data_IF_764936634683
#
_entry.id   IF_764936634683
#
_cell.length_a   1.000
_cell.length_b   1.000
_cell.length_c   1.000
_cell.angle_alpha   90.00
_cell.angle_beta   90.00
_cell.angle_gamma   90.00
#
_symmetry.space_group_name_H-M   'P 1'
#
loop_
_entity.id
_entity.type
_entity.pdbx_description
1 polymer ?
#
# COMPACT_ATOMS: atom_id res chain seq x y z
N UNK A 1 6.71 9.26 -16.23
CA UNK A 1 7.91 8.25 -15.60
C UNK A 1 8.09 8.83 -14.56
N UNK A 2 8.23 7.74 -13.42
CA UNK A 2 9.31 8.64 -11.93
C UNK A 2 10.03 7.63 -12.27
N UNK A 3 11.59 8.17 -11.75
CA UNK A 3 13.08 7.58 -11.50
C UNK A 3 13.06 6.38 -10.22
N UNK A 4 11.54 7.00 -9.34
CA UNK A 4 11.36 5.58 -8.25
C UNK A 4 10.95 4.34 -8.82
N UNK A 5 9.95 4.36 -9.93
CA UNK A 5 9.25 2.71 -10.32
C UNK A 5 9.18 3.07 -11.80
N UNK A 6 10.07 1.57 -12.02
CA UNK A 6 9.60 1.30 -13.61
C UNK A 6 8.70 1.53 -14.42
N UNK A 7 8.65 2.01 -16.01
CA UNK A 7 7.05 1.57 -16.84
C UNK A 7 6.69 0.56 -16.37
N UNK A 8 5.11 0.20 -16.12
CA UNK A 8 4.20 -0.95 -16.17
C UNK A 8 4.93 -1.84 -17.84
N UNK A 9 4.53 -3.10 -17.65
CA UNK A 9 4.52 -3.91 -18.61
C UNK A 9 3.38 -3.86 -19.21
N UNK A 10 2.15 -3.43 -18.54
CA UNK A 10 0.79 -3.32 -19.30
C UNK A 10 0.58 -2.14 -20.02
N UNK A 11 1.69 -1.15 -20.09
CA UNK A 11 1.61 -0.20 -20.96
C UNK A 11 2.37 -0.56 -22.43
N UNK A 12 3.65 -1.08 -22.35
CA UNK A 12 4.45 -1.76 -23.73
C UNK A 12 4.90 -2.82 -23.71
N UNK A 13 4.20 -3.95 -22.65
CA UNK A 13 4.25 -5.21 -22.71
C UNK A 13 5.59 -5.76 -22.58
N UNK A 14 6.43 -4.44 -21.87
CA UNK A 14 8.05 -4.91 -21.16
C UNK A 14 7.93 -4.03 -19.98
N UNK A 15 8.38 -4.58 -18.37
CA UNK A 15 8.32 -3.40 -17.85
C UNK A 15 9.85 -2.66 -17.62
N UNK A 16 9.22 -1.66 -17.20
CA UNK A 16 10.85 -0.48 -17.31
C UNK A 16 10.92 0.04 -18.61
N UNK A 17 9.85 -0.49 -20.28
CA UNK A 17 9.95 0.58 -21.06
C UNK A 17 9.17 1.18 -21.54
N UNK A 18 9.39 2.23 -21.44
CA UNK A 18 8.25 3.48 -21.63
C UNK A 18 7.60 3.13 -22.79
N UNK A 19 6.05 3.68 -23.11
CA UNK A 19 5.39 3.57 -24.57
C UNK A 19 6.10 3.91 -25.32
N UNK A 20 5.52 3.68 -26.85
CA UNK A 20 6.03 4.70 -27.96
C UNK A 20 5.16 4.19 -28.93
N UNK A 21 4.22 5.58 -28.87
CA UNK A 21 4.47 6.40 -29.00
C UNK A 21 4.23 6.62 -27.46
N UNK A 22 5.17 8.34 -26.99
CA UNK A 22 4.91 8.45 -25.70
C UNK A 22 3.78 8.78 -24.64
N UNK A 23 3.35 7.90 -24.39
CA UNK A 23 2.10 8.62 -23.40
C UNK A 23 1.84 7.85 -22.15
N UNK A 24 1.32 9.61 -21.40
CA UNK A 24 1.01 9.67 -19.99
C UNK A 24 -0.58 8.93 -19.12
N UNK A 25 -0.64 8.18 -19.06
CA UNK A 25 -1.97 7.60 -18.54
C UNK A 25 -2.69 8.67 -17.78
N UNK A 26 -2.18 8.98 -16.54
CA UNK A 26 -2.56 9.64 -15.68
C UNK A 26 -2.56 11.06 -16.06
N UNK A 27 -1.60 11.71 -16.69
CA UNK A 27 -1.77 12.87 -17.63
C UNK A 27 -3.05 13.05 -18.18
N UNK A 28 -3.24 12.26 -19.09
CA UNK A 28 -4.50 12.15 -19.95
C UNK A 28 -6.16 11.92 -19.03
N UNK A 29 -5.74 10.74 -18.09
CA UNK A 29 -7.03 10.36 -17.40
C UNK A 29 -7.47 12.14 -16.35
N UNK A 30 -6.24 12.78 -16.06
CA UNK A 30 -6.55 13.98 -15.48
C UNK A 30 -7.39 15.33 -16.46
N UNK A 31 -6.54 15.18 -17.68
CA UNK A 31 -7.05 16.09 -18.65
C UNK A 31 -8.95 15.90 -19.36
N UNK A 32 -8.61 14.64 -18.61
CA UNK A 32 -10.55 14.08 -19.41
C UNK A 32 -11.25 14.38 -18.47
N UNK A 33 -10.84 14.08 -16.83
CA UNK A 33 -11.91 14.27 -15.95
C UNK A 33 -12.15 16.20 -15.64
N UNK A 34 -10.66 16.76 -15.97
CA UNK A 34 -10.93 18.11 -15.81
C UNK A 34 -12.00 18.90 -16.96
N UNK A 35 -11.88 18.17 -18.08
CA UNK A 35 -13.30 18.65 -19.58
C UNK A 35 -14.65 18.10 -18.83
N UNK A 36 -14.65 17.26 -17.76
CA UNK A 36 -16.14 16.72 -17.58
C UNK A 36 -16.16 17.68 -16.13
N UNK A 37 -15.40 17.67 -15.41
CA UNK A 37 -15.74 18.55 -13.96
C UNK A 37 -15.98 17.42 -12.88
N UNK A 38 -15.41 16.60 -12.93
CA UNK A 38 -15.11 15.29 -12.69
C UNK A 38 -13.44 15.24 -11.36
N UNK A 39 -13.38 15.14 -10.61
CA UNK A 39 -12.13 14.98 -9.18
C UNK A 39 -11.66 13.49 -9.99
N UNK A 40 -10.06 13.23 -10.00
CA UNK A 40 -9.62 12.43 -9.97
C UNK A 40 -9.01 11.78 -8.35
N UNK A 41 -9.29 10.75 -8.31
CA UNK A 41 -8.65 9.77 -6.57
C UNK A 41 -8.13 9.08 -7.63
N UNK A 42 -6.56 8.97 -7.36
CA UNK A 42 -5.26 8.10 -8.02
C UNK A 42 -5.11 7.04 -6.84
N UNK A 43 -5.45 5.65 -7.19
CA UNK A 43 -5.42 4.65 -6.37
C UNK A 43 -4.27 4.22 -6.31
N UNK A 44 -3.54 3.66 -5.49
CA UNK A 44 -2.31 2.73 -4.82
C UNK A 44 -2.52 1.44 -4.18
N UNK A 45 -1.77 0.49 -4.75
CA UNK A 45 -1.52 -0.46 -3.73
C UNK A 45 -0.14 -0.38 -2.62
N UNK A 46 0.07 0.28 -1.48
CA UNK A 46 1.19 0.40 -1.07
C UNK A 46 2.32 -0.39 -1.00
N UNK A 47 1.60 -2.27 -0.53
CA UNK A 47 2.61 -3.06 -0.02
C UNK A 47 3.04 -3.99 -1.12
N UNK A 48 2.29 -3.91 -2.44
CA UNK A 48 2.27 -5.15 -3.24
C UNK A 48 3.30 -4.96 -4.47
N UNK A 49 4.37 -5.31 -3.97
CA UNK A 49 5.62 -5.22 -5.36
C UNK A 49 5.72 -6.12 -6.34
N UNK A 50 5.40 -7.52 -6.23
CA UNK A 50 5.24 -8.10 -7.67
C UNK A 50 3.65 -8.61 -7.38
N UNK A 51 2.43 -8.73 -8.13
CA UNK A 51 1.37 -9.23 -8.33
C UNK A 51 1.21 -10.93 -8.31
N UNK A 52 2.72 -11.75 -9.51
CA UNK A 52 2.38 -12.71 -9.52
C UNK A 52 4.18 -13.18 -10.36
N UNK A 53 4.83 -13.93 -9.43
CA UNK A 53 6.35 -14.25 -9.57
C UNK A 53 6.35 -14.92 -10.74
N UNK A 54 5.17 -15.96 -11.04
CA UNK A 54 5.47 -17.04 -11.98
C UNK A 54 5.09 -15.93 -13.63
N UNK A 55 4.59 -14.94 -13.69
CA UNK A 55 4.62 -14.29 -14.53
C UNK A 55 5.52 -12.63 -14.94
N UNK A 56 5.94 -12.15 -13.82
CA UNK A 56 6.42 -10.96 -13.67
C UNK A 56 8.25 -11.30 -14.10
N UNK A 57 8.31 -10.59 -15.13
CA UNK A 57 9.64 -10.23 -14.78
C UNK A 57 10.31 -9.17 -14.84
N UNK A 58 10.93 -9.00 -13.27
CA UNK A 58 10.98 -7.48 -12.57
C UNK A 58 12.20 -6.96 -13.57
N UNK A 59 11.99 -5.65 -14.47
CA UNK A 59 13.03 -4.75 -15.05
C UNK A 59 14.21 -4.74 -13.53
N UNK A 60 15.48 -4.32 -14.23
CA UNK A 60 16.53 -4.48 -13.09
C UNK A 60 16.70 -2.94 -12.36
N UNK A 61 16.07 -1.99 -12.79
CA UNK A 61 15.59 -0.83 -11.30
C UNK A 61 14.18 -0.98 -10.60
N UNK A 62 13.51 -2.39 -11.11
CA UNK A 62 12.37 -2.70 -9.93
C UNK A 62 13.27 -2.98 -8.59
N UNK A 63 12.13 -2.39 -7.17
CA UNK A 63 12.70 -2.58 -5.94
C UNK A 63 13.15 -4.18 -5.69
N UNK A 64 12.18 -5.07 -6.42
CA UNK A 64 12.57 -6.33 -5.45
C UNK A 64 14.19 -6.91 -6.19
N UNK A 65 15.00 -6.09 -7.35
CA UNK A 65 16.17 -6.42 -7.50
C UNK A 65 17.22 -5.37 -6.75
N UNK A 66 16.81 -3.93 -6.65
CA UNK A 66 17.29 -3.13 -6.13
C UNK A 66 17.79 -3.01 -4.63
N UNK A 67 16.35 -3.47 -3.78
CA UNK A 67 16.58 -3.49 -2.28
C UNK A 67 15.77 -4.59 -2.26
N UNK A 68 15.87 -6.34 -2.61
CA UNK A 68 15.50 -7.38 -2.07
C UNK A 68 15.59 -7.43 -0.67
N UNK A 69 16.08 -6.82 0.25
CA UNK A 69 15.93 -6.87 1.64
C UNK A 69 15.25 -5.94 2.37
N UNK A 70 14.12 -5.21 1.34
CA UNK A 70 12.54 -4.78 1.69
C UNK A 70 11.53 -5.97 1.87
N UNK A 71 12.07 -6.56 1.26
CA UNK A 71 10.98 -7.63 0.42
C UNK A 71 10.46 -9.19 0.85
N UNK A 72 9.18 -9.94 0.86
CA UNK A 72 9.05 -10.72 1.26
C UNK A 72 7.88 -11.58 0.38
N UNK A 73 8.31 -12.47 0.28
CA UNK A 73 7.55 -13.40 -0.43
C UNK A 73 5.95 -14.29 0.43
N UNK A 74 4.97 -13.99 -0.13
CA UNK A 74 4.12 -14.70 0.61
C UNK A 74 3.15 -15.12 -0.85
N UNK A 75 2.72 -16.39 -0.47
CA UNK A 75 2.07 -17.28 -1.84
C UNK A 75 3.16 -17.19 -2.85
N UNK A 76 2.21 -16.72 -4.32
CA UNK A 76 3.27 -16.20 -5.46
C UNK A 76 3.31 -14.81 -5.69
N UNK A 77 3.04 -13.96 -4.78
CA UNK A 77 3.01 -12.79 -4.73
C UNK A 77 4.59 -12.17 -3.89
N UNK A 78 4.82 -11.08 -4.33
CA UNK A 78 6.17 -10.06 -3.73
C UNK A 78 5.61 -8.78 -2.85
N UNK A 79 5.84 -8.66 -1.75
CA UNK A 79 5.69 -7.59 -0.49
C UNK A 79 6.62 -6.84 -0.41
N UNK A 80 6.40 -5.72 -0.16
CA UNK A 80 7.66 -5.08 0.83
C UNK A 80 7.05 -5.57 2.25
N UNK A 81 7.79 -5.83 3.46
CA UNK A 81 7.79 -5.75 4.44
C UNK A 81 7.30 -4.92 5.13
N UNK A 82 5.82 -4.72 5.56
CA UNK A 82 5.54 -3.42 6.63
C UNK A 82 6.17 -2.85 7.94
N UNK A 83 6.98 -4.15 8.55
CA UNK A 83 7.78 -4.03 9.62
C UNK A 83 9.27 -3.57 9.22
N UNK A 84 9.80 -2.82 7.96
CA UNK A 84 11.09 -2.12 7.32
C UNK A 84 10.67 -0.40 7.26
N UNK A 85 11.08 0.42 8.36
CA UNK A 85 11.05 1.35 7.97
C UNK A 85 11.54 2.12 7.19
N UNK A 86 12.63 1.78 5.79
CA UNK A 86 12.83 2.26 4.32
C UNK A 86 12.17 1.70 3.55
N UNK A 87 11.34 0.59 3.57
CA UNK A 87 10.54 0.62 2.70
C UNK A 87 9.29 1.10 2.86
N UNK A 88 8.58 1.46 3.84
CA UNK A 88 7.59 2.38 4.17
C UNK A 88 8.10 3.87 3.66
N UNK A 89 8.84 4.21 3.98
CA UNK A 89 9.87 5.15 3.65
C UNK A 89 9.35 5.66 1.46
N UNK A 90 10.02 4.08 1.37
CA UNK A 90 10.27 4.40 0.13
C UNK A 90 8.78 4.61 -0.50
N UNK A 91 7.53 3.81 -0.35
CA UNK A 91 6.22 3.97 -0.32
C UNK A 91 5.75 5.40 -0.55
N UNK A 92 5.86 6.09 0.58
CA UNK A 92 5.76 7.13 1.00
C UNK A 92 6.09 8.51 0.02
N UNK A 93 7.51 8.09 -0.14
CA UNK A 93 8.12 8.79 -1.79
C UNK A 93 7.47 8.56 -3.02
N UNK A 94 7.02 7.29 -2.95
CA UNK A 94 6.57 6.72 -4.46
C UNK A 94 5.15 8.01 -4.61
N UNK A 95 4.22 7.73 -3.67
CA UNK A 95 3.33 8.35 -3.54
C UNK A 95 3.49 10.03 -3.14
N UNK A 96 4.45 10.31 -3.32
CA UNK A 96 4.89 11.93 -2.67
C UNK A 96 5.17 12.66 -4.18
N UNK A 97 5.68 11.96 -4.90
CA UNK A 97 6.33 11.85 -6.16
C UNK A 97 5.40 11.74 -7.20
N UNK A 98 4.13 11.14 -7.02
CA UNK A 98 2.67 11.63 -7.78
C UNK A 98 2.38 12.80 -7.22
N UNK A 99 2.04 12.85 -6.40
CA UNK A 99 1.10 14.29 -5.55
C UNK A 99 2.08 15.85 -5.89
N UNK A 100 3.34 15.80 -6.05
CA UNK A 100 3.99 16.63 -6.49
C UNK A 100 3.67 17.24 -8.37
N UNK A 101 4.12 16.29 -8.77
CA UNK A 101 4.26 16.24 -10.65
C UNK A 101 2.54 16.17 -11.25
N UNK A 102 1.33 15.53 -10.33
CA UNK A 102 0.18 15.50 -11.40
C UNK A 102 -0.71 16.65 -10.24
N UNK A 103 -1.74 16.99 -11.07
CA UNK A 103 -3.00 17.87 -10.76
C UNK A 103 -4.36 16.94 -10.24
N UNK A 104 -3.84 16.03 -9.06
CA UNK A 104 -5.02 15.20 -8.34
C UNK A 104 -5.79 15.51 -7.55
N UNK A 105 -6.58 15.09 -7.67
CA UNK A 105 -7.67 15.99 -6.19
C UNK A 105 -7.46 15.12 -4.42
N UNK A 106 -6.84 13.79 -5.37
CA UNK A 106 -6.79 12.46 -3.92
C UNK A 106 -6.12 11.47 -4.29
N UNK A 107 -5.21 10.95 -3.32
CA UNK A 107 -5.22 9.82 -3.35
C UNK A 107 -5.55 9.01 -2.37
N UNK A 108 -5.84 7.58 -3.13
CA UNK A 108 -6.95 6.75 -2.28
C UNK A 108 -6.18 5.00 -1.99
N UNK A 109 -6.25 4.69 -0.64
CA UNK A 109 -5.95 3.17 -0.42
C UNK A 109 -7.22 2.64 -0.54
N UNK A 110 -7.16 0.94 -0.77
CA UNK A 110 -7.76 0.22 -0.11
C UNK A 110 -7.39 -0.48 0.87
N UNK A 111 -8.11 -1.61 1.14
CA UNK A 111 -7.96 -2.88 2.29
C UNK A 111 -6.40 -3.19 2.22
N UNK A 112 -5.81 -3.82 1.00
CA UNK A 112 -4.37 -4.18 0.99
C UNK A 112 -2.94 -3.37 1.72
N UNK A 113 -3.33 -3.83 3.10
CA UNK A 113 -1.99 -2.80 3.51
C UNK A 113 -1.15 -4.66 3.97
N UNK A 114 -1.48 -5.29 4.88
CA UNK A 114 -1.07 -6.66 4.77
C UNK A 114 -1.79 -7.46 3.87
N UNK A 115 -1.39 -8.43 3.20
CA UNK A 115 -1.88 -9.55 2.50
C UNK A 115 -3.17 -10.11 3.35
N UNK A 116 -3.66 -10.72 2.24
CA UNK A 116 -4.98 -11.89 2.68
C UNK A 116 -4.76 -12.62 3.09
N UNK A 117 -5.42 -13.40 4.13
CA UNK A 117 -4.38 -14.18 5.33
C UNK A 117 -4.33 -15.93 4.22
N UNK A 118 -3.58 -16.44 3.92
CA UNK A 118 -3.26 -18.33 3.45
C UNK A 118 -3.61 -18.69 4.90
N UNK A 119 -4.42 -19.83 4.36
CA UNK A 119 -4.29 -21.00 5.32
C UNK A 119 -3.27 -21.79 6.03
N UNK A 120 -3.09 -21.55 6.95
CA UNK A 120 -1.67 -22.31 7.40
C UNK A 120 -0.35 -21.68 7.24
N UNK A 121 -0.47 -20.45 6.86
CA UNK A 121 1.10 -19.19 6.37
C UNK A 121 0.70 -18.48 7.02
N UNK A 122 1.86 -18.35 7.56
CA UNK A 122 1.99 -17.08 8.46
C UNK A 122 2.33 -16.09 7.72
N UNK A 123 2.53 -14.78 7.34
CA UNK A 123 3.46 -13.74 7.05
C UNK A 123 4.65 -13.45 7.27
N UNK A 124 5.89 -13.39 6.30
CA UNK A 124 6.82 -14.13 6.67
C UNK A 124 7.68 -12.22 7.53
N UNK A 125 7.33 -12.06 8.07
CA UNK A 125 7.66 -11.07 8.78
C UNK A 125 8.68 -10.52 10.19
N UNK A 126 9.34 -12.10 10.40
CA UNK A 126 9.97 -12.40 11.57
C UNK A 126 11.26 -11.46 11.53
N UNK A 127 12.36 -11.70 10.98
CA UNK A 127 13.26 -10.61 11.01
C UNK A 127 13.21 -9.25 10.78
N UNK A 128 12.10 -9.08 10.63
CA UNK A 128 12.02 -7.45 10.95
C UNK A 128 11.26 -7.18 12.34
N UNK A 129 10.57 -8.01 12.72
CA UNK A 129 9.73 -7.69 14.21
C UNK A 129 11.61 -8.02 15.09
N UNK A 130 12.10 -8.79 15.15
CA UNK A 130 13.11 -9.08 15.98
C UNK A 130 14.02 -7.51 15.48
N UNK A 131 14.19 -7.08 14.55
CA UNK A 131 15.04 -5.89 14.11
C UNK A 131 14.34 -4.31 14.29
N UNK A 132 13.14 -4.54 14.93
CA UNK A 132 12.09 -3.42 14.72
C UNK A 132 11.11 -3.66 15.59
N UNK A 133 11.28 -4.29 16.92
CA UNK A 133 10.10 -4.70 17.74
C UNK A 133 9.23 -3.44 18.12
N UNK A 134 9.66 -1.98 18.11
CA UNK A 134 8.99 -0.86 18.62
C UNK A 134 8.61 -0.98 20.05
N UNK A 135 8.98 -1.78 21.45
CA UNK A 135 8.67 -1.97 22.35
C UNK A 135 7.36 -3.06 22.38
N UNK A 136 7.27 -3.74 21.25
CA UNK A 136 6.03 -4.61 21.52
C UNK A 136 6.60 -6.20 21.40
N UNK A 137 6.02 -6.66 22.62
CA UNK A 137 6.78 -8.14 22.65
C UNK A 137 6.26 -9.07 21.72
N UNK A 138 6.90 -10.72 21.55
CA UNK A 138 6.23 -11.95 20.79
C UNK A 138 4.84 -12.09 21.01
N UNK A 139 4.19 -11.96 22.16
CA UNK A 139 2.90 -12.12 22.45
C UNK A 139 1.63 -10.74 21.72
N UNK A 140 2.48 -9.93 21.53
CA UNK A 140 1.66 -8.38 20.91
C UNK A 140 2.19 -8.01 19.32
N UNK A 141 2.63 -9.52 18.54
CA UNK A 141 2.83 -9.56 17.19
C UNK A 141 2.17 -8.61 16.34
N UNK A 142 0.39 -9.00 16.49
CA UNK A 142 -0.85 -8.37 15.85
C UNK A 142 -0.57 -6.77 16.32
N UNK A 143 -0.03 -6.11 17.38
CA UNK A 143 -0.09 -4.99 17.43
C UNK A 143 0.94 -4.23 17.01
N UNK A 144 1.90 -4.68 17.08
CA UNK A 144 2.99 -3.97 16.26
C UNK A 144 3.22 -4.56 14.63
N UNK A 145 2.10 -5.16 13.72
CA UNK A 145 1.31 -4.73 13.12
C UNK A 145 0.63 -3.88 12.44
N UNK A 146 -0.46 -3.46 13.52
CA UNK A 146 -1.31 -2.84 13.46
C UNK A 146 -0.38 -1.41 13.69
N UNK A 147 0.96 -1.25 14.59
CA UNK A 147 1.34 -0.28 14.16
C UNK A 147 2.29 0.38 12.82
N UNK A 148 2.63 -0.48 12.77
CA UNK A 148 2.99 -0.37 11.36
C UNK A 148 2.29 0.03 10.29
N UNK A 149 1.34 -0.37 9.96
CA UNK A 149 0.52 0.13 9.66
C UNK A 149 0.00 1.83 9.84
N UNK A 150 -0.46 1.68 10.86
CA UNK A 150 -0.73 2.59 11.42
C UNK A 150 0.47 4.56 11.43
N UNK A 151 1.88 3.74 10.98
CA UNK A 151 2.94 4.33 10.40
C UNK A 151 3.42 5.07 9.35
N UNK A 152 2.95 4.30 8.23
CA UNK A 152 2.71 4.39 6.89
C UNK A 152 1.47 5.21 6.88
N UNK A 153 0.33 5.03 7.18
CA UNK A 153 -1.19 5.90 7.37
C UNK A 153 -0.26 7.27 7.59
N UNK A 154 -0.23 7.67 8.92
CA UNK A 154 0.21 8.66 9.61
C UNK A 154 1.08 9.57 8.21
N UNK A 155 2.32 8.60 8.37
CA UNK A 155 3.41 9.52 7.10
C UNK A 155 3.13 10.23 5.81
N UNK A 156 1.74 8.90 5.30
CA UNK A 156 1.26 9.61 4.29
C UNK A 156 0.84 11.02 4.04
N UNK A 157 -0.62 10.74 4.87
CA UNK A 157 -1.41 12.09 5.65
C UNK A 157 -0.20 13.56 5.33
N UNK A 158 0.94 12.97 6.58
CA UNK A 158 1.93 14.21 6.61
C UNK A 158 2.04 14.18 5.45
N UNK A 159 3.08 14.19 4.88
CA UNK A 159 3.62 14.10 3.61
C UNK A 159 3.08 14.62 2.65
N UNK A 160 1.83 14.17 2.15
CA UNK A 160 0.61 14.44 1.20
C UNK A 160 -0.33 16.03 1.43
N UNK A 161 -0.55 16.12 2.65
CA UNK A 161 -0.40 17.36 3.02
C UNK A 161 0.70 18.94 3.03
N UNK A 162 1.85 17.88 3.57
CA UNK A 162 2.84 19.05 3.09
C UNK A 162 3.34 19.84 1.77
N UNK A 163 2.87 18.42 0.96
CA UNK A 163 3.24 19.15 -0.66
C UNK A 163 2.08 19.44 -0.98
N UNK A 164 0.27 19.20 -1.07
CA UNK A 164 -0.53 19.86 -1.17
C UNK A 164 -1.73 19.66 -0.40
N UNK A 165 -1.72 20.93 0.81
CA UNK A 165 -2.80 20.85 1.68
C UNK A 165 -4.29 20.19 1.07
N UNK A 166 -4.64 20.77 -0.10
CA UNK A 166 -5.96 20.46 -0.94
C UNK A 166 -6.27 18.84 -1.64
N UNK A 167 -4.85 18.53 -1.09
CA UNK A 167 -5.05 17.06 -2.40
C UNK A 167 -5.18 16.16 -1.08
N UNK A 168 -6.43 15.19 -1.06
CA UNK A 168 -7.29 14.64 -0.12
C UNK A 168 -6.81 13.36 0.02
N UNK A 169 -6.45 12.93 1.50
CA UNK A 169 -5.94 10.89 1.26
C UNK A 169 -7.27 10.36 1.87
N UNK A 170 -7.46 9.34 1.50
CA UNK A 170 -8.74 8.00 1.78
C UNK A 170 -8.50 7.12 1.72
N UNK A 171 -9.37 5.92 2.51
CA UNK A 171 -8.47 4.55 2.22
C UNK A 171 -10.30 4.43 2.39
N UNK A 172 -10.68 2.60 1.44
CA UNK A 172 -11.39 2.12 1.68
C UNK A 172 -11.27 0.80 1.93
N UNK A 173 -11.45 0.56 3.59
CA UNK A 173 -11.12 -0.44 4.21
C UNK A 173 -11.56 -1.22 3.96
N UNK A 174 -11.84 -2.54 4.29
CA UNK A 174 -12.41 -3.88 4.30
C UNK A 174 -13.97 -3.46 4.88
N UNK A 175 -15.15 -4.15 4.43
CA UNK A 175 -16.08 -3.61 4.90
C UNK A 175 -16.67 -4.12 6.66
N UNK A 176 -16.24 -4.90 7.46
CA UNK A 176 -16.08 -5.33 8.65
C UNK A 176 -14.94 -5.09 9.24
N UNK A 177 -15.11 -4.26 10.33
CA UNK A 177 -14.05 -3.68 11.14
C UNK A 177 -13.70 -5.10 12.22
N UNK A 178 -15.03 -5.71 13.40
CA UNK A 178 -14.49 -6.65 14.23
C UNK A 178 -15.82 -7.26 13.93
N UNK A 179 -16.26 -8.32 13.91
CA UNK A 179 -17.06 -9.62 13.99
C UNK A 179 -17.69 -8.93 15.64
N UNK A 180 -19.14 -8.89 15.90
CA UNK A 180 -19.68 -8.42 17.45
C UNK A 180 -19.27 -9.85 18.27
N UNK A 181 -19.17 -10.85 17.90
CA UNK A 181 -18.41 -11.86 18.92
C UNK A 181 -17.21 -11.96 19.17
N UNK A 182 -16.30 -11.02 18.74
CA UNK A 182 -14.84 -10.60 19.20
C UNK A 182 -14.58 -9.40 20.08
N UNK A 183 -15.79 -8.26 19.77
CA UNK A 183 -15.92 -7.21 20.34
C UNK A 183 -16.72 -7.00 20.50
N UNK A 184 -17.65 -6.18 21.53
CA UNK A 184 -19.09 -5.79 21.65
C UNK A 184 -19.36 -4.88 20.49
N UNK A 185 -18.55 -3.98 20.59
CA UNK A 185 -18.84 -2.61 19.34
C UNK A 185 -18.75 -3.10 18.26
N UNK A 186 -17.91 -4.39 17.62
CA UNK A 186 -18.26 -4.97 16.50
C UNK A 186 -19.97 -5.41 15.67
N UNK A 187 -19.72 -5.43 13.95
CA UNK A 187 -21.01 -5.45 13.70
C UNK A 187 -21.40 -7.13 14.54
N UNK A 188 -22.90 -7.04 14.19
CA UNK A 188 -23.57 -8.64 14.44
C UNK A 188 -23.29 -9.20 12.46
N UNK A 189 -22.00 -9.47 12.47
CA UNK A 189 -21.77 -10.57 11.63
C UNK A 189 -20.80 -11.60 11.78
N UNK A 190 -20.58 -12.63 10.67
CA UNK A 190 -19.52 -13.58 10.79
C UNK A 190 -18.82 -14.09 9.74
N UNK A 191 -18.44 -12.49 9.18
CA UNK A 191 -17.06 -12.39 8.61
C UNK A 191 -15.94 -13.43 8.88
N UNK A 192 -15.53 -13.91 7.70
CA UNK A 192 -14.44 -14.77 7.94
C UNK A 192 -13.12 -13.97 7.90
N UNK A 193 -13.02 -12.79 7.66
CA UNK A 193 -11.94 -11.58 7.75
C UNK A 193 -12.44 -10.19 8.14
N UNK A 194 -11.72 -9.76 8.88
CA UNK A 194 -11.99 -8.46 9.63
C UNK A 194 -10.93 -7.50 9.65
N UNK A 195 -10.94 -6.56 9.23
CA UNK A 195 -10.10 -4.98 9.13
C UNK A 195 -8.99 -5.07 10.48
N UNK A 196 -9.41 -5.20 11.80
CA UNK A 196 -8.64 -5.31 12.81
C UNK A 196 -7.47 -6.55 12.88
N UNK A 197 -8.45 -7.63 13.05
CA UNK A 197 -7.97 -8.82 13.67
C UNK A 197 -7.17 -9.33 12.58
N UNK A 198 -7.23 -9.48 10.86
CA UNK A 198 -6.66 -9.95 10.01
C UNK A 198 -5.69 -9.25 8.66
N UNK A 199 -6.33 -8.12 8.97
CA UNK A 199 -5.73 -6.66 8.04
C UNK A 199 -4.43 -5.89 8.32
N UNK A 200 -5.01 -5.92 9.74
CA UNK A 200 -4.24 -5.37 10.91
C UNK A 200 -4.19 -4.16 10.69
N UNK A 201 -5.47 -3.41 10.07
CA UNK A 201 -5.92 -2.19 9.95
C UNK A 201 -7.34 -1.84 11.15
N UNK A 202 -6.62 -0.64 12.16
CA UNK A 202 -7.32 0.09 12.90
C UNK A 202 -7.64 1.36 12.90
N UNK A 203 -9.01 1.00 11.49
CA UNK A 203 -9.66 1.93 11.16
C UNK A 203 -10.24 2.95 11.85
N UNK A 204 -10.87 2.54 13.14
CA UNK A 204 -11.40 3.56 14.16
C UNK A 204 -10.10 4.67 14.40
N UNK A 205 -9.35 4.48 15.07
CA UNK A 205 -8.25 4.81 15.41
C UNK A 205 -7.59 6.15 14.08
N UNK A 206 -7.36 5.99 13.20
CA UNK A 206 -7.66 6.70 12.04
C UNK A 206 -8.56 8.11 11.80
N UNK A 207 -9.71 7.35 12.69
CA UNK A 207 -10.78 8.76 12.47
C UNK A 207 -10.67 9.42 13.58
N UNK A 208 -9.85 9.61 14.47
CA UNK A 208 -9.46 10.66 15.60
C UNK A 208 -8.17 11.62 15.48
#
# INVERSE_FOLDING_TARGET
ASPLEPWSEWLSGRQGAAPDPWYDPLEFAISECRKRGLDIHVWFNPYRAIQNIDKTVAAPNHVTNTHPEWIVTYGNKRYFDPGIPEAREFVARVVSDVVRRYDIDAVHFDDYFYPYKIAGVNFPDDNSFERYPNGYSADRRDDWRRNNVDLIIKQLSDSIKSIKPTVEFGISPFGVWRNQTVDPAGSATRAGMTNYDDLYADILKWQK
#
